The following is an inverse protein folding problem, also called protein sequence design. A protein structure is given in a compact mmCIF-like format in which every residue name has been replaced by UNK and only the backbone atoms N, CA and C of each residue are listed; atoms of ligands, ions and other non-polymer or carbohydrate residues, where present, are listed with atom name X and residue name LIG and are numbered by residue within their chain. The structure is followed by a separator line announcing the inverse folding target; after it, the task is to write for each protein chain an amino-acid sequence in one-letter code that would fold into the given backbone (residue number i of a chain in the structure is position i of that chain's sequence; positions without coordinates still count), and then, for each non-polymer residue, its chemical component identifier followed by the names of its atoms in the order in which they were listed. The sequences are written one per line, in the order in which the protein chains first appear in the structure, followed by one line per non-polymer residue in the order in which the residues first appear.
data_IF_131573715512
#
_entry.id   IF_131573715512
#
_cell.length_a   1.000
_cell.length_b   1.000
_cell.length_c   1.000
_cell.angle_alpha   90.00
_cell.angle_beta   90.00
_cell.angle_gamma   90.00
#
_symmetry.space_group_name_H-M   'P 1'
#
loop_
_entity.id
_entity.type
_entity.pdbx_description
1 polymer ?
#
# COMPACT_ATOMS: atom_id res chain seq x y z
N UNK A 1 -10.55 -12.75 -8.51
CA UNK A 1 -9.89 -13.28 -7.73
C UNK A 1 -10.47 -14.48 -7.41
N UNK A 2 -10.37 -15.92 -6.38
CA UNK A 2 -10.87 -17.42 -6.74
C UNK A 2 -12.16 -17.58 -6.91
N UNK A 3 -12.81 -16.68 -6.62
CA UNK A 3 -14.75 -16.34 -7.20
C UNK A 3 -14.92 -16.11 -8.23
N UNK A 4 -13.50 -15.76 -9.33
CA UNK A 4 -13.84 -14.77 -10.42
C UNK A 4 -12.66 -15.89 -11.43
N UNK A 5 -11.91 -16.83 -10.71
CA UNK A 5 -10.73 -17.31 -11.75
C UNK A 5 -9.96 -16.35 -11.57
N UNK A 6 -9.60 -14.96 -11.62
CA UNK A 6 -9.01 -14.30 -11.54
C UNK A 6 -7.83 -14.05 -10.63
N UNK A 7 -6.52 -13.83 -10.84
CA UNK A 7 -5.07 -14.02 -9.79
C UNK A 7 -5.70 -12.87 -8.71
N UNK A 8 -5.31 -12.93 -7.66
CA UNK A 8 -5.77 -11.91 -6.42
C UNK A 8 -4.38 -12.03 -5.81
N UNK A 9 -3.73 -10.64 -5.36
CA UNK A 9 -2.58 -10.34 -4.92
C UNK A 9 -2.24 -11.29 -3.44
N UNK A 10 -3.07 -10.93 -2.53
CA UNK A 10 -3.25 -11.89 -1.25
C UNK A 10 -3.01 -13.66 -1.81
N UNK A 11 -4.03 -13.97 -2.44
CA UNK A 11 -3.30 -15.42 -3.39
C UNK A 11 -2.32 -16.05 -3.39
N UNK A 12 -1.64 -14.98 -4.41
CA UNK A 12 -0.26 -15.08 -5.43
C UNK A 12 1.14 -14.83 -3.91
N UNK A 13 0.60 -14.33 -3.14
CA UNK A 13 1.33 -13.90 -2.06
C UNK A 13 1.20 -15.47 -1.38
N UNK A 14 -0.08 -15.65 -0.87
CA UNK A 14 0.36 -17.16 0.12
C UNK A 14 1.01 -18.50 -0.36
N UNK A 15 0.75 -17.97 -2.07
CA UNK A 15 1.22 -19.65 -2.92
C UNK A 15 2.94 -19.28 -3.02
N UNK A 16 2.87 -18.48 -3.08
CA UNK A 16 4.83 -17.95 -3.41
C UNK A 16 5.30 -18.16 -1.66
N UNK A 17 4.73 -17.67 -0.82
CA UNK A 17 5.24 -17.48 0.41
C UNK A 17 4.91 -18.47 1.88
N UNK A 18 4.08 -18.97 1.20
CA UNK A 18 2.89 -19.66 2.57
C UNK A 18 2.19 -18.33 3.81
N UNK A 19 1.31 -19.01 4.46
CA UNK A 19 0.53 -18.04 5.36
C UNK A 19 1.97 -17.03 5.92
N UNK A 20 1.67 -15.74 5.88
CA UNK A 20 3.13 -15.05 6.92
C UNK A 20 2.37 -13.30 6.85
N UNK A 21 2.82 -12.84 7.39
CA UNK A 21 3.04 -10.73 7.58
C UNK A 21 3.20 -10.89 6.22
N UNK A 22 1.60 -9.95 5.66
CA UNK A 22 1.52 -9.26 4.62
C UNK A 22 2.27 -8.02 4.26
N UNK A 23 1.75 -7.48 5.20
CA UNK A 23 1.93 -5.77 5.75
C UNK A 23 2.19 -5.65 7.11
N UNK A 24 2.64 -3.98 6.98
CA UNK A 24 2.76 -3.89 8.46
C UNK A 24 1.77 -2.34 8.23
N UNK A 25 0.84 -1.44 9.19
CA UNK A 25 0.36 -0.50 9.04
C UNK A 25 0.76 0.25 10.12
N UNK A 26 1.46 1.30 9.59
CA UNK A 26 2.12 2.71 10.71
C UNK A 26 0.92 3.70 10.77
N UNK A 27 0.58 3.97 11.67
CA UNK A 27 -0.24 5.32 11.86
C UNK A 27 0.54 6.75 12.04
N UNK A 28 0.09 7.75 11.00
CA UNK A 28 0.40 8.74 10.93
C UNK A 28 -0.34 10.01 11.95
N UNK A 29 0.22 10.45 12.45
CA UNK A 29 -0.56 11.55 13.46
C UNK A 29 -1.67 12.34 12.45
N UNK A 30 -2.94 12.51 12.65
CA UNK A 30 -3.68 13.57 12.43
C UNK A 30 -2.96 14.80 12.90
N UNK A 31 -3.29 15.39 11.51
CA UNK A 31 -2.79 17.18 10.87
C UNK A 31 -1.83 17.20 10.30
N UNK A 32 -1.47 18.43 9.94
CA UNK A 32 -0.89 19.28 8.89
C UNK A 32 0.70 19.23 8.78
N UNK A 33 1.31 19.57 8.74
CA UNK A 33 2.62 21.07 8.43
C UNK A 33 2.74 21.52 7.36
N UNK A 34 2.95 22.58 7.19
CA UNK A 34 2.68 23.54 6.15
C UNK A 34 1.73 23.75 5.40
N UNK A 35 0.54 23.32 5.82
CA UNK A 35 -0.53 23.02 5.17
C UNK A 35 -1.02 21.62 4.09
N UNK A 36 0.22 20.96 4.55
CA UNK A 36 0.53 19.82 3.83
C UNK A 36 0.17 18.86 4.61
N UNK A 37 -0.96 17.56 4.41
CA UNK A 37 -1.26 16.48 5.13
C UNK A 37 0.02 15.52 5.80
N UNK A 38 -0.18 14.93 7.07
CA UNK A 38 1.38 14.46 7.84
C UNK A 38 1.37 13.61 6.99
N UNK A 39 0.47 12.58 6.56
CA UNK A 39 0.91 11.49 5.40
C UNK A 39 1.75 11.80 4.11
N UNK A 40 1.72 12.78 4.10
CA UNK A 40 2.10 13.37 2.16
C UNK A 40 3.69 14.14 2.74
N UNK A 41 3.59 14.45 3.95
CA UNK A 41 4.94 15.08 4.29
C UNK A 41 5.62 13.81 4.86
N UNK A 42 5.69 13.05 5.62
CA UNK A 42 5.96 11.83 5.74
C UNK A 42 6.49 10.48 4.89
N UNK A 43 5.80 11.02 4.14
CA UNK A 43 5.42 9.84 2.50
C UNK A 43 7.06 10.20 1.71
N UNK A 44 6.77 11.70 1.12
CA UNK A 44 7.60 12.86 0.90
C UNK A 44 9.34 12.55 1.68
N UNK A 45 9.45 12.81 2.81
CA UNK A 45 10.34 12.53 3.54
C UNK A 45 11.45 11.19 3.34
N UNK A 46 10.30 10.13 3.15
CA UNK A 46 10.57 8.55 3.04
C UNK A 46 11.17 8.26 1.58
N UNK A 47 10.18 8.87 0.63
CA UNK A 47 10.68 9.01 -0.99
C UNK A 47 12.03 9.49 -0.99
N UNK A 48 12.32 10.70 -0.15
CA UNK A 48 13.46 11.46 -0.47
C UNK A 48 14.93 10.12 0.03
N UNK A 49 14.65 9.14 0.70
CA UNK A 49 15.61 8.09 0.77
C UNK A 49 16.04 7.11 0.40
N UNK A 50 15.36 7.40 -0.94
CA UNK A 50 15.43 6.12 -1.86
C UNK A 50 13.86 5.05 -1.75
N UNK A 51 12.76 5.06 -0.86
CA UNK A 51 11.83 4.19 -0.57
C UNK A 51 11.01 4.26 -1.68
N UNK A 52 10.36 3.43 -2.44
CA UNK A 52 9.38 3.22 -3.51
C UNK A 52 7.92 2.94 -3.15
N UNK A 53 7.03 3.96 -3.46
CA UNK A 53 5.53 3.55 -2.91
C UNK A 53 5.07 2.90 -4.14
N UNK A 54 3.98 2.87 -4.42
CA UNK A 54 3.06 1.66 -5.34
C UNK A 54 2.48 2.96 -6.21
N UNK A 55 1.52 3.53 -5.71
CA UNK A 55 0.80 4.82 -6.11
C UNK A 55 1.05 6.35 -4.90
N UNK A 56 0.44 7.03 -5.58
CA UNK A 56 0.31 8.65 -4.62
C UNK A 56 -0.87 8.05 -3.70
N UNK A 57 -1.14 8.95 -2.32
CA UNK A 57 -1.63 8.50 -1.63
C UNK A 57 -3.13 8.85 -1.65
N UNK A 58 -3.90 7.57 -1.56
CA UNK A 58 -5.14 7.46 -1.61
C UNK A 58 -6.18 7.60 -0.61
N UNK A 59 -7.76 8.34 -1.08
CA UNK A 59 -8.21 9.03 -0.07
C UNK A 59 -7.90 10.48 0.46
N UNK A 60 -8.79 11.15 1.30
CA UNK A 60 -8.88 12.11 1.80
C UNK A 60 -9.41 12.86 2.82
N UNK A 61 -9.42 13.65 3.64
CA UNK A 61 -9.63 14.46 4.88
C UNK A 61 -11.28 14.08 4.89
N UNK A 62 -12.11 14.21 3.72
CA UNK A 62 -13.81 14.64 3.70
C UNK A 62 -14.03 13.07 4.20
N UNK A 63 -12.82 11.93 3.46
CA UNK A 63 -13.39 10.69 3.39
C UNK A 63 -13.21 9.82 4.82
N UNK A 64 -12.28 10.88 5.64
CA UNK A 64 -11.95 10.50 6.95
C UNK A 64 -10.18 9.73 6.95
N UNK A 65 -10.31 8.96 6.01
CA UNK A 65 -8.80 8.23 5.94
C UNK A 65 -7.85 8.41 4.68
N UNK A 66 -7.13 8.87 4.87
CA UNK A 66 -5.65 8.99 3.65
C UNK A 66 -4.85 7.32 3.83
N UNK A 67 -4.44 6.77 2.61
CA UNK A 67 -3.78 5.50 3.06
C UNK A 67 -2.35 5.17 1.67
N UNK A 68 -1.57 4.67 2.36
CA UNK A 68 -0.79 3.96 0.79
C UNK A 68 0.57 2.86 1.03
N UNK A 69 0.54 2.42 0.25
CA UNK A 69 1.52 1.37 0.29
C UNK A 69 2.90 1.26 -0.59
N UNK A 70 3.80 1.29 0.69
CA UNK A 70 5.02 1.01 -0.12
C UNK A 70 5.27 0.23 -1.03
N UNK A 71 6.18 0.03 -2.30
CA UNK A 71 6.21 -1.18 -2.60
C UNK A 71 7.16 -2.28 -1.70
N UNK A 72 6.63 -3.56 -2.26
CA UNK A 72 7.14 -4.64 -1.61
C UNK A 72 8.81 -4.51 -1.46
N UNK A 73 9.30 -4.96 -0.16
CA UNK A 73 10.78 -5.03 0.34
C UNK A 73 11.32 -6.57 -0.35
N UNK A 74 12.37 -6.13 -0.91
CA UNK A 74 12.88 -7.37 -1.87
C UNK A 74 13.64 -8.37 -1.25
N UNK A 75 13.83 -7.96 0.37
CA UNK A 75 14.59 -8.98 0.90
C UNK A 75 12.85 -9.52 1.74
N UNK A 76 12.29 -9.51 2.17
CA UNK A 76 11.02 -9.58 2.63
C UNK A 76 9.61 -9.68 1.99
N UNK A 77 9.44 -9.39 1.04
CA UNK A 77 8.17 -9.63 0.54
C UNK A 77 7.59 -7.92 0.96
N UNK A 78 7.94 -7.73 1.97
CA UNK A 78 6.62 -7.21 3.21
C UNK A 78 6.31 -5.42 2.71
N UNK A 79 4.83 -5.09 2.86
CA UNK A 79 4.87 -3.82 2.59
C UNK A 79 4.70 -3.15 3.45
N UNK A 80 4.87 -1.95 3.49
CA UNK A 80 4.06 -1.01 4.57
C UNK A 80 3.28 -0.01 3.96
N UNK A 81 2.31 -0.36 4.95
CA UNK A 81 1.42 0.57 5.03
C UNK A 81 1.21 2.11 6.05
N UNK A 82 1.02 3.20 4.87
CA UNK A 82 1.10 4.46 6.09
C UNK A 82 -0.25 4.74 6.10
N UNK A 83 -1.17 5.11 7.20
CA UNK A 83 -2.65 5.83 7.31
C UNK A 83 -2.21 6.54 7.95
N UNK A 84 -3.09 7.88 7.65
CA UNK A 84 -3.93 8.55 8.51
C UNK A 84 -5.53 8.62 8.43
N UNK A 85 -5.80 8.93 9.65
CA UNK A 85 -6.97 9.18 10.24
C UNK A 85 -7.43 10.82 10.36
N UNK A 86 -8.72 10.84 10.27
CA UNK A 86 -9.18 12.21 9.91
C UNK A 86 -10.73 11.93 11.42
N UNK A 87 -10.71 13.17 11.87
CA UNK A 87 -11.86 13.42 12.51
C UNK A 87 -12.50 12.33 13.25
N UNK A 88 -11.15 11.84 13.81
CA UNK A 88 -12.31 10.58 14.45
C UNK A 88 -12.88 9.22 13.78
N UNK A 89 -12.06 9.25 12.43
CA UNK A 89 -12.15 7.90 11.63
C UNK A 89 -11.64 6.83 12.27
N UNK A 90 -12.14 5.45 12.66
CA UNK A 90 -11.81 4.22 13.48
C UNK A 90 -11.56 3.40 12.34
N UNK A 91 -12.05 3.46 11.86
CA UNK A 91 -12.24 2.34 10.21
C UNK A 91 -10.61 1.93 9.64
N UNK A 92 -11.03 1.35 8.92
CA UNK A 92 -9.30 0.67 8.00
C UNK A 92 -9.33 0.78 6.69
N UNK A 93 -10.27 0.75 5.99
CA UNK A 93 -10.65 1.65 4.36
C UNK A 93 -11.51 2.07 4.41
N UNK A 94 -11.53 2.88 3.26
CA UNK A 94 -12.83 3.28 2.19
C UNK A 94 -13.01 1.78 1.19
N UNK A 95 -14.17 1.97 0.13
CA UNK A 95 -14.65 1.28 -0.61
C UNK A 95 -13.60 1.25 -1.48
N UNK A 96 -13.20 2.47 -1.85
CA UNK A 96 -12.25 3.07 -2.68
C UNK A 96 -10.89 2.55 -2.66
N UNK A 97 -10.57 3.36 -1.90
CA UNK A 97 -9.05 3.49 -1.10
C UNK A 97 -8.92 1.50 -0.79
N UNK A 98 -9.54 0.29 -0.50
CA UNK A 98 -9.49 -0.80 -0.89
C UNK A 98 -9.20 -1.62 -2.59
N UNK A 99 -10.11 -0.84 -3.42
CA UNK A 99 -9.88 -1.09 -4.53
C UNK A 99 -8.86 -0.63 -4.99
N UNK A 100 -8.34 0.68 -4.88
CA UNK A 100 -7.04 1.19 -5.53
C UNK A 100 -6.14 0.11 -5.05
N UNK A 101 -5.50 0.41 -4.01
CA UNK A 101 -4.17 -0.10 -3.22
C UNK A 101 -4.23 -1.49 -3.84
N UNK A 102 -5.44 -2.84 -3.89
CA UNK A 102 -5.40 -4.10 -4.37
C UNK A 102 -5.17 -4.38 -5.07
N UNK A 103 -5.06 -3.20 -6.41
CA UNK A 103 -5.52 -3.18 -7.98
C UNK A 103 -3.28 -2.72 -7.85
N UNK A 104 -2.66 -1.37 -7.15
CA UNK A 104 -1.74 -1.38 -7.38
C UNK A 104 -0.57 -2.02 -6.71
N UNK A 105 -0.72 -3.09 -5.37
CA UNK A 105 -0.58 -4.10 -5.69
C UNK A 105 -0.23 -5.46 -6.42
N UNK A 106 -1.51 -5.35 -7.03
CA UNK A 106 -1.63 -6.90 -7.75
C UNK A 106 -0.70 -6.48 -9.19
N UNK A 107 -0.56 -5.16 -9.59
CA UNK A 107 0.15 -5.14 -10.73
C UNK A 107 1.77 -4.81 -10.77
N UNK A 108 2.44 -4.50 -9.42
CA UNK A 108 3.70 -4.57 -9.07
C UNK A 108 4.05 -5.74 -9.15
N UNK A 109 3.47 -6.75 -8.18
CA UNK A 109 3.80 -8.72 -8.39
C UNK A 109 4.08 -8.69 -9.87
N UNK A 110 2.75 -8.77 -10.97
CA UNK A 110 2.84 -9.07 -12.12
C UNK A 110 3.75 -8.14 -12.99
N UNK A 111 4.34 -7.05 -12.56
CA UNK A 111 5.03 -6.55 -13.19
C UNK A 111 6.83 -7.07 -12.74
N UNK A 112 7.17 -7.86 -11.72
CA UNK A 112 8.17 -8.25 -10.83
C UNK A 112 8.04 -9.50 -11.20
N UNK A 113 7.37 -10.51 -11.58
CA UNK A 113 7.20 -11.75 -11.78
C UNK A 113 8.03 -12.05 -13.65
N UNK A 114 7.25 -10.75 -14.60
CA UNK A 114 7.84 -10.52 -15.76
C UNK A 114 9.10 -10.23 -15.81
N UNK A 115 9.81 -9.74 -14.86
CA UNK A 115 11.41 -9.17 -15.10
C UNK A 115 12.05 -10.18 -14.71
N UNK A 116 11.59 -10.99 -13.76
CA UNK A 116 12.37 -12.21 -13.38
C UNK A 116 12.09 -13.40 -14.08
N UNK A 117 11.45 -13.41 -15.14
CA UNK A 117 10.87 -14.58 -16.25
C UNK A 117 11.81 -13.76 -17.22
N UNK A 118 12.17 -12.95 -17.34
CA UNK A 118 12.73 -12.34 -18.82
C UNK A 118 14.58 -12.18 -18.30
N UNK A 119 15.17 -12.69 -17.26
CA UNK A 119 15.90 -12.30 -16.76
C UNK A 119 16.83 -14.22 -16.89
N UNK A 120 15.66 -14.64 -16.75
CA UNK A 120 15.94 -16.29 -16.78
C UNK A 120 16.51 -17.32 -18.61
#
# INVERSE_FOLDING_TARGET
NHLDKLPSPTETFVRNYGPRLHHIALTVKDGQVNGKENIDYVVDAIAAQGKGFLLDTVGSREEGLKQIFSSASQFSSLIIEYVQRFGGFEGFFTKDNVAELTQAAGAEESLRALQEAAQA
#
